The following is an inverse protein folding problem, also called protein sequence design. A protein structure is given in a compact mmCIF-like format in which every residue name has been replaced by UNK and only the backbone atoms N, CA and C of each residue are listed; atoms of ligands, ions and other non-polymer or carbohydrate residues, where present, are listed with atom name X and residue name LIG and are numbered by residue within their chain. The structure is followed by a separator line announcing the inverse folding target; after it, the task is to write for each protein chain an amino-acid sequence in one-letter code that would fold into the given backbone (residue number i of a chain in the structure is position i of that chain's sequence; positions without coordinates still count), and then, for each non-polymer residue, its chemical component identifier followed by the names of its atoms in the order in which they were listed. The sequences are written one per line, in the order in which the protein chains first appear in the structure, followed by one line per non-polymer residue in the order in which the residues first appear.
data_IF_319377233137
#
_entry.id   IF_319377233137
#
_cell.length_a   1.000
_cell.length_b   1.000
_cell.length_c   1.000
_cell.angle_alpha   90.00
_cell.angle_beta   90.00
_cell.angle_gamma   90.00
#
_symmetry.space_group_name_H-M   'P 1'
#
loop_
_entity.id
_entity.type
_entity.pdbx_description
1 polymer ?
#
# COMPACT_ATOMS: atom_id res chain seq x y z
N UNK A 1 3.88 6.76 13.92
CA UNK A 1 3.87 5.54 13.94
C UNK A 1 4.29 4.90 13.43
N UNK A 2 4.12 3.51 14.06
CA UNK A 2 5.52 2.77 13.32
C UNK A 2 4.80 1.54 12.70
N UNK A 3 5.80 1.01 11.46
CA UNK A 3 4.87 0.48 10.48
C UNK A 3 4.62 -1.00 10.76
N UNK A 4 3.49 -1.93 11.38
CA UNK A 4 3.51 -2.91 11.55
C UNK A 4 3.43 -4.18 11.10
N UNK A 5 4.25 -5.45 11.43
CA UNK A 5 4.44 -6.44 10.04
C UNK A 5 3.26 -7.06 9.72
N UNK A 6 2.39 -7.41 10.30
CA UNK A 6 1.44 -8.11 10.04
C UNK A 6 0.26 -6.93 9.17
N UNK A 7 1.16 -6.74 8.41
CA UNK A 7 0.00 -5.57 7.40
C UNK A 7 -0.36 -6.89 5.79
N UNK A 8 -1.48 -6.81 5.11
CA UNK A 8 -1.18 -7.24 3.95
C UNK A 8 -0.82 -6.34 3.08
N UNK A 9 0.12 -6.80 1.96
CA UNK A 9 0.95 -6.42 0.98
C UNK A 9 0.27 -5.75 -0.19
N UNK A 10 0.50 -4.89 -0.59
CA UNK A 10 -0.23 -4.12 -1.67
C UNK A 10 0.00 -5.47 -3.27
N UNK A 11 -0.16 -5.04 -4.33
CA UNK A 11 0.20 -5.79 -5.45
C UNK A 11 1.39 -6.77 -6.04
N UNK A 12 1.84 -5.25 -5.57
CA UNK A 12 3.67 -5.83 -5.66
C UNK A 12 4.29 -6.96 -5.09
N UNK A 13 3.34 -7.43 -3.47
CA UNK A 13 3.71 -8.52 -3.17
C UNK A 13 4.93 -8.13 -1.64
N UNK A 14 5.33 -6.64 -1.62
CA UNK A 14 6.16 -6.59 -0.75
C UNK A 14 5.78 -5.88 0.23
N UNK A 15 5.84 -6.72 1.72
CA UNK A 15 5.59 -7.29 2.93
C UNK A 15 6.41 -5.96 3.82
N UNK A 16 5.60 -5.24 5.31
CA UNK A 16 6.21 -4.59 5.94
C UNK A 16 7.69 -5.23 6.32
N UNK A 17 7.64 -6.78 6.43
CA UNK A 17 8.97 -7.83 7.32
C UNK A 17 10.29 -7.51 6.29
N UNK A 18 9.90 -7.18 4.70
CA UNK A 18 10.79 -7.25 3.40
C UNK A 18 11.34 -5.72 3.99
N UNK A 19 10.63 -4.54 3.60
CA UNK A 19 10.68 -3.53 4.04
C UNK A 19 11.78 -2.72 5.16
N UNK A 20 12.07 -3.49 6.52
CA UNK A 20 12.32 -3.54 7.22
C UNK A 20 13.42 -3.95 7.50
N UNK A 21 13.87 -5.43 6.51
CA UNK A 21 15.23 -6.50 6.32
C UNK A 21 15.85 -5.81 5.02
N UNK A 22 15.70 -4.30 4.67
CA UNK A 22 16.02 -3.96 3.31
C UNK A 22 17.89 -3.34 3.77
N UNK A 23 18.43 -3.56 3.00
CA UNK A 23 19.70 -3.27 3.21
C UNK A 23 20.02 -1.65 3.59
N UNK A 24 20.72 -0.91 3.81
CA UNK A 24 21.07 0.43 3.90
C UNK A 24 21.12 1.26 2.40
N UNK A 25 21.69 0.51 1.61
CA UNK A 25 22.21 1.55 0.39
C UNK A 25 20.50 1.14 -0.29
N UNK A 26 19.84 0.53 -0.01
CA UNK A 26 18.22 0.08 -0.64
C UNK A 26 17.26 1.45 -0.25
N UNK A 27 17.52 1.41 0.91
CA UNK A 27 17.21 2.48 1.93
C UNK A 27 17.22 3.71 0.84
N UNK A 28 18.31 3.91 1.10
CA UNK A 28 19.13 5.15 0.02
C UNK A 28 18.44 5.64 -1.25
N UNK A 29 18.32 4.63 -1.60
CA UNK A 29 17.84 4.44 -2.73
C UNK A 29 16.30 5.00 -2.94
N UNK A 30 15.38 4.64 -2.29
CA UNK A 30 14.27 4.88 -1.66
C UNK A 30 13.93 6.21 -1.60
N UNK A 31 14.86 6.81 -0.68
CA UNK A 31 15.03 8.34 -0.16
C UNK A 31 15.14 8.84 -1.25
N UNK A 32 15.97 8.72 -2.03
CA UNK A 32 16.47 9.34 -3.41
C UNK A 32 14.77 9.52 -4.47
N UNK A 33 14.56 8.51 -4.78
CA UNK A 33 13.31 8.17 -5.61
C UNK A 33 12.05 9.09 -4.94
N UNK A 34 11.94 9.13 -3.50
CA UNK A 34 10.81 9.80 -2.28
C UNK A 34 11.05 11.11 -2.74
N UNK A 35 12.23 12.06 -2.54
CA UNK A 35 12.77 13.59 -2.83
C UNK A 35 12.26 13.65 -4.06
N UNK A 36 12.73 12.67 -4.99
CA UNK A 36 12.24 13.08 -6.53
C UNK A 36 11.11 13.32 -6.93
N UNK A 37 9.95 12.47 -6.24
CA UNK A 37 8.40 12.43 -6.55
C UNK A 37 8.17 13.80 -5.61
N UNK A 38 8.80 14.17 -4.74
CA UNK A 38 8.11 15.20 -4.08
C UNK A 38 8.62 16.54 -4.88
N UNK A 39 9.96 16.99 -5.48
CA UNK A 39 10.78 18.10 -6.03
C UNK A 39 9.85 18.07 -7.49
N UNK A 40 9.77 16.94 -8.44
CA UNK A 40 9.08 16.50 -9.88
C UNK A 40 7.60 16.82 -9.67
N UNK A 41 6.88 17.19 -8.55
CA UNK A 41 5.56 16.80 -7.96
C UNK A 41 4.35 15.48 -8.98
N UNK A 42 5.25 14.37 -9.45
CA UNK A 42 4.92 13.15 -9.95
C UNK A 42 4.89 12.26 -9.29
N UNK A 43 3.78 11.14 -9.12
CA UNK A 43 3.89 10.17 -8.73
C UNK A 43 3.80 8.59 -9.18
N UNK A 44 4.76 7.75 -9.70
CA UNK A 44 4.59 6.69 -10.62
C UNK A 44 3.58 6.15 -10.49
N UNK A 45 3.23 6.05 -11.64
CA UNK A 45 1.87 5.39 -12.34
C UNK A 45 1.88 4.10 -11.34
N UNK A 46 2.91 3.16 -11.66
CA UNK A 46 2.58 1.91 -10.68
C UNK A 46 2.40 1.92 -9.19
N UNK A 47 2.47 3.67 -8.59
CA UNK A 47 2.35 3.23 -7.38
C UNK A 47 0.63 4.25 -6.88
N UNK A 48 -0.19 4.38 -8.25
CA UNK A 48 -1.10 4.68 -8.73
C UNK A 48 -2.34 3.20 -8.84
N UNK A 49 -1.75 2.23 -8.90
CA UNK A 49 -2.42 1.09 -9.05
C UNK A 49 -2.52 0.10 -7.95
N UNK A 50 -3.87 0.14 -7.54
CA UNK A 50 -4.05 -0.64 -6.37
C UNK A 50 -5.00 -2.01 -6.14
N UNK A 51 -5.27 -2.59 -5.43
CA UNK A 51 -5.82 -3.96 -5.45
C UNK A 51 -6.68 -2.88 -4.35
N UNK A 52 -8.36 -3.15 -4.75
CA UNK A 52 -9.30 -2.70 -4.01
C UNK A 52 -10.09 -4.35 -3.18
N UNK A 53 -9.93 -4.21 -1.98
CA UNK A 53 -10.65 -5.35 -1.05
C UNK A 53 -11.87 -4.66 -0.60
N UNK A 54 -13.18 -5.28 -0.99
CA UNK A 54 -14.63 -4.96 -0.34
C UNK A 54 -14.71 -5.48 1.18
N UNK A 55 -14.42 -5.03 1.96
CA UNK A 55 -14.83 -5.54 3.09
C UNK A 55 -16.18 -5.36 4.08
N UNK A 56 -16.78 -6.13 3.84
CA UNK A 56 -18.32 -6.37 4.50
C UNK A 56 -18.13 -5.64 5.63
N UNK A 57 -20.03 -5.11 6.09
CA UNK A 57 -20.11 -4.15 7.10
C UNK A 57 -20.88 -4.95 8.26
N UNK A 58 -20.42 -5.26 9.20
CA UNK A 58 -21.46 -6.50 10.07
C UNK A 58 -22.73 -6.19 10.05
N UNK A 59 -23.62 -7.34 10.36
CA UNK A 59 -24.69 -7.91 10.15
C UNK A 59 -25.53 -6.92 9.10
N UNK A 60 -25.26 -7.16 7.70
CA UNK A 60 -25.71 -6.67 6.51
C UNK A 60 -26.11 -7.55 5.28
N UNK A 61 -26.67 -7.33 4.34
CA UNK A 61 -27.03 -8.74 3.55
C UNK A 61 -25.84 -8.49 2.17
N UNK A 62 -24.97 -9.24 2.84
CA UNK A 62 -23.72 -9.38 2.14
C UNK A 62 -23.85 -9.72 0.30
N UNK A 63 -25.67 -9.68 -0.21
CA UNK A 63 -25.50 -9.93 -1.66
C UNK A 63 -25.67 -8.23 -2.24
N UNK A 64 -25.76 -7.44 -1.62
CA UNK A 64 -25.89 -5.81 -2.02
C UNK A 64 -24.29 -5.62 -1.90
N UNK A 65 -24.06 -5.07 -2.78
CA UNK A 65 -22.68 -4.19 -2.89
C UNK A 65 -22.71 -2.99 -2.25
N UNK A 66 -23.53 -2.11 -1.78
CA UNK A 66 -23.45 -1.15 -0.60
C UNK A 66 -23.18 -1.46 0.46
N UNK A 67 -23.03 -2.33 0.97
CA UNK A 67 -22.86 -2.85 2.14
C UNK A 67 -21.23 -3.15 2.70
N UNK A 68 -20.39 -3.02 1.44
CA UNK A 68 -19.13 -3.50 1.76
C UNK A 68 -18.39 -1.78 1.75
N UNK A 69 -17.09 -1.47 2.44
CA UNK A 69 -16.51 -0.88 2.43
C UNK A 69 -15.13 -1.30 1.58
N UNK A 70 -15.02 -0.35 0.58
CA UNK A 70 -13.74 -0.61 -0.16
C UNK A 70 -12.58 -0.46 0.77
N UNK A 71 -11.34 -0.84 0.52
CA UNK A 71 -10.19 -0.45 0.94
C UNK A 71 -9.42 -0.64 -0.40
N UNK A 72 -8.17 0.39 -0.34
CA UNK A 72 -7.66 0.34 -1.55
C UNK A 72 -5.52 -0.15 -0.59
N UNK A 73 -4.95 -1.41 -1.43
CA UNK A 73 -4.15 -1.26 -0.97
C UNK A 73 -2.99 -1.18 -2.45
N UNK A 74 -1.86 -0.23 -2.08
CA UNK A 74 -1.24 0.44 -2.73
C UNK A 74 0.05 -0.70 -2.31
N UNK A 75 0.88 -0.50 -3.67
CA UNK A 75 2.29 -1.22 -3.61
C UNK A 75 3.23 -0.56 -2.05
#
# INVERSE_FOLDING_TARGET
DKLKNNKAPGIDGINNKMLKSLPINYLFRITIIINAILTLRYFPKAWKNAAIIPIPKPKQNHSLPIYYRPICLLP
#
